data_IF_661230372593
#
_entry.id   IF_661230372593
#
_cell.length_a   1.000
_cell.length_b   1.000
_cell.length_c   1.000
_cell.angle_alpha   90.00
_cell.angle_beta   90.00
_cell.angle_gamma   90.00
#
_symmetry.space_group_name_H-M   'P 1'
#
loop_
_entity.id
_entity.type
_entity.pdbx_description
1 polymer ?
#
# COMPACT_ATOMS: atom_id res chain seq x y z
N UNK A 1 -31.53 31.74 1.19
CA UNK A 1 -32.09 30.68 1.84
C UNK A 1 -31.02 29.43 1.19
N UNK A 2 -30.99 29.45 -0.15
CA UNK A 2 -30.01 28.34 -0.92
C UNK A 2 -28.38 28.25 -0.26
N UNK A 3 -27.74 28.49 0.11
CA UNK A 3 -26.80 28.93 0.29
C UNK A 3 -26.56 28.06 1.54
N UNK A 4 -27.86 28.32 2.35
CA UNK A 4 -27.79 27.17 4.17
C UNK A 4 -28.04 25.81 3.73
N UNK A 5 -28.90 25.50 2.71
CA UNK A 5 -28.88 24.21 2.77
C UNK A 5 -27.81 23.20 1.94
N UNK A 6 -26.97 23.85 1.17
CA UNK A 6 -26.07 23.71 0.15
C UNK A 6 -24.74 23.23 1.43
N UNK A 7 -25.03 23.90 2.62
CA UNK A 7 -23.44 23.91 3.59
C UNK A 7 -24.22 22.72 4.28
N UNK A 8 -24.81 22.62 4.62
CA UNK A 8 -25.80 21.15 5.52
C UNK A 8 -26.05 19.74 4.12
N UNK A 9 -26.02 19.98 3.12
CA UNK A 9 -25.66 18.68 2.23
C UNK A 9 -24.58 18.65 1.85
N UNK A 10 -23.58 19.43 2.12
CA UNK A 10 -21.91 19.09 2.02
C UNK A 10 -21.74 18.47 3.69
N UNK A 11 -22.07 19.10 4.51
CA UNK A 11 -21.42 18.79 5.80
C UNK A 11 -21.55 17.17 6.16
N UNK A 12 -23.56 16.64 5.99
CA UNK A 12 -23.92 15.55 5.68
C UNK A 12 -22.91 14.63 4.71
N UNK A 13 -23.07 15.08 3.79
CA UNK A 13 -21.89 13.97 2.63
C UNK A 13 -20.50 13.90 3.27
N UNK A 14 -20.02 14.89 4.08
CA UNK A 14 -18.54 14.84 4.63
C UNK A 14 -18.71 14.09 5.99
N UNK A 15 -19.94 13.65 6.52
CA UNK A 15 -20.19 13.28 8.17
C UNK A 15 -19.87 11.43 7.28
N UNK A 16 -21.25 11.43 6.82
CA UNK A 16 -21.40 9.74 5.87
C UNK A 16 -20.41 9.09 5.30
N UNK A 17 -19.82 9.87 4.99
CA UNK A 17 -18.18 9.28 4.15
C UNK A 17 -17.03 9.29 5.39
N UNK A 18 -17.09 9.92 6.43
CA UNK A 18 -16.42 8.96 7.81
C UNK A 18 -16.74 8.60 8.53
N UNK A 19 -18.31 7.98 8.53
CA UNK A 19 -19.01 7.02 8.89
C UNK A 19 -18.48 5.56 8.50
N UNK A 20 -18.78 5.74 6.75
CA UNK A 20 -18.09 5.24 6.22
C UNK A 20 -17.44 3.98 6.18
N UNK A 21 -15.61 5.23 6.25
CA UNK A 21 -14.54 5.17 6.16
C UNK A 21 -14.72 4.25 7.54
N UNK A 22 -15.07 4.93 8.69
CA UNK A 22 -14.84 4.16 10.03
C UNK A 22 -15.16 2.83 9.77
N UNK A 23 -16.43 2.48 9.27
CA UNK A 23 -16.62 0.77 9.38
C UNK A 23 -16.00 -0.27 8.42
N UNK A 24 -15.79 0.30 7.37
CA UNK A 24 -15.18 0.02 6.38
C UNK A 24 -14.05 -0.22 6.99
N UNK A 25 -12.63 0.61 7.78
CA UNK A 25 -11.88 0.27 8.75
C UNK A 25 -11.96 -1.21 9.56
N UNK A 26 -13.13 -0.81 10.73
CA UNK A 26 -13.33 -1.57 11.80
C UNK A 26 -13.28 -3.51 10.93
N UNK A 27 -14.38 -3.23 9.45
CA UNK A 27 -14.90 -4.52 8.93
C UNK A 27 -13.63 -5.30 8.31
N UNK A 28 -12.75 -4.62 7.41
CA UNK A 28 -11.23 -5.28 7.32
C UNK A 28 -10.52 -5.54 8.14
N UNK A 29 -10.34 -5.09 9.55
CA UNK A 29 -9.84 -5.34 10.72
C UNK A 29 -10.61 -6.61 10.88
N UNK A 30 -11.51 -6.79 11.12
CA UNK A 30 -12.34 -8.11 11.42
C UNK A 30 -11.69 -8.84 11.06
N UNK A 31 -11.89 -8.37 9.50
CA UNK A 31 -11.65 -9.60 8.31
C UNK A 31 -10.45 -10.32 8.83
N UNK A 32 -9.80 -9.62 9.05
CA UNK A 32 -7.97 -9.85 8.68
C UNK A 32 -7.86 -10.82 10.10
N UNK A 33 -8.35 -10.13 11.52
CA UNK A 33 -8.57 -11.01 12.73
C UNK A 33 -9.35 -12.19 12.83
N UNK A 34 -10.62 -12.44 11.83
CA UNK A 34 -11.50 -13.45 12.25
C UNK A 34 -10.83 -14.60 11.21
N UNK A 35 -9.91 -14.38 10.00
CA UNK A 35 -8.94 -15.34 9.39
C UNK A 35 -7.91 -15.96 10.40
N UNK A 36 -6.94 -15.30 11.17
CA UNK A 36 -6.64 -15.19 12.08
C UNK A 36 -7.05 -16.19 13.28
N UNK A 37 -7.65 -15.84 13.82
CA UNK A 37 -8.74 -16.47 14.48
C UNK A 37 -9.37 -17.83 14.35
N UNK A 38 -9.61 -18.00 13.11
CA UNK A 38 -10.62 -19.22 12.40
C UNK A 38 -9.48 -20.25 12.51
N UNK A 39 -7.88 -19.71 11.98
CA UNK A 39 -6.93 -20.61 12.19
C UNK A 39 -6.28 -21.20 13.59
N UNK A 40 -6.16 -20.38 14.36
CA UNK A 40 -6.02 -20.71 15.63
C UNK A 40 -7.22 -21.93 16.20
N UNK A 41 -8.52 -21.62 16.07
CA UNK A 41 -9.15 -22.65 16.51
C UNK A 41 -9.05 -23.90 15.84
N UNK A 42 -8.85 -23.61 14.69
CA UNK A 42 -8.50 -25.11 13.92
C UNK A 42 -7.62 -25.96 13.73
N UNK A 43 -6.25 -24.74 14.71
CA UNK A 43 -5.33 -25.87 14.82
C UNK A 43 -5.51 -26.61 16.18
N UNK A 44 -6.31 -25.73 17.19
CA UNK A 44 -6.71 -26.39 18.55
C UNK A 44 -7.21 -27.77 18.41
N UNK A 45 -8.29 -27.28 17.13
CA UNK A 45 -9.23 -29.13 17.53
C UNK A 45 -8.55 -30.01 16.66
N UNK A 46 -7.57 -29.81 15.84
CA UNK A 46 -6.60 -30.69 14.91
C UNK A 46 -5.84 -31.13 16.09
N UNK A 47 -5.43 -30.61 17.06
CA UNK A 47 -4.11 -30.66 18.17
C UNK A 47 -5.31 -31.77 19.12
N UNK A 48 -6.26 -31.38 19.61
CA UNK A 48 -7.44 -32.54 20.45
C UNK A 48 -7.85 -33.41 19.64
N UNK A 49 -8.15 -33.36 18.46
CA UNK A 49 -8.14 -34.77 17.47
C UNK A 49 -7.49 -35.55 17.74
N UNK A 50 -6.17 -35.76 18.05
CA UNK A 50 -4.91 -36.52 18.52
C UNK A 50 -5.00 -36.90 19.38
N UNK A 51 -5.57 -36.69 20.42
CA UNK A 51 -5.95 -36.95 21.88
C UNK A 51 -5.74 -38.41 22.02
N UNK A 52 -6.87 -38.75 21.37
CA UNK A 52 -6.89 -40.69 21.57
C UNK A 52 -5.77 -41.46 21.39
N UNK A 53 -5.14 -41.00 20.08
CA UNK A 53 -4.01 -41.66 19.59
C UNK A 53 -2.63 -41.71 20.30
N UNK A 54 -2.42 -40.42 21.43
CA UNK A 54 -1.71 -40.32 22.25
C UNK A 54 -1.60 -40.74 23.61
N UNK A 55 -2.74 -41.15 24.07
CA UNK A 55 -3.21 -41.42 24.76
C UNK A 55 -3.30 -43.14 25.12
N UNK A 56 -3.37 -43.46 23.54
CA UNK A 56 -2.66 -45.08 23.80
C UNK A 56 -1.63 -45.52 23.66
N UNK A 57 -0.56 -44.30 23.21
CA UNK A 57 0.74 -44.10 23.55
C UNK A 57 1.53 -44.21 24.84
N UNK A 58 0.53 -43.93 25.79
CA UNK A 58 0.91 -43.63 27.64
C UNK A 58 1.57 -42.20 27.37
N UNK A 59 1.52 -41.68 26.10
CA UNK A 59 2.74 -40.15 26.83
C UNK A 59 1.22 -39.20 27.31
N UNK A 60 1.97 -38.44 28.23
CA UNK A 60 1.47 -37.39 29.06
C UNK A 60 0.41 -36.59 28.11
N UNK A 61 -0.67 -36.28 27.77
CA UNK A 61 -1.56 -35.62 26.86
C UNK A 61 -1.26 -34.25 27.10
N UNK A 62 -0.81 -33.69 28.13
CA UNK A 62 -1.01 -32.53 28.63
C UNK A 62 0.48 -31.87 28.08
N UNK A 63 1.05 -32.26 27.94
CA UNK A 63 3.20 -32.24 27.20
C UNK A 63 2.81 -32.54 25.90
N UNK A 64 1.87 -33.40 25.10
CA UNK A 64 1.91 -33.88 23.79
C UNK A 64 0.99 -32.71 23.25
N UNK A 65 -0.54 -32.61 23.45
CA UNK A 65 -1.06 -31.59 23.11
C UNK A 65 -0.29 -30.36 22.51
N UNK A 66 -0.17 -29.53 23.85
CA UNK A 66 0.78 -28.25 23.32
C UNK A 66 1.61 -28.19 22.51
N UNK A 67 2.66 -29.28 22.04
CA UNK A 67 3.72 -29.48 21.88
C UNK A 67 3.00 -29.87 19.79
N UNK A 68 2.14 -30.36 20.16
CA UNK A 68 1.30 -30.62 18.54
C UNK A 68 1.22 -29.27 18.05
N UNK A 69 0.70 -28.68 19.01
CA UNK A 69 -0.25 -27.57 18.36
C UNK A 69 1.14 -26.33 18.03
N UNK A 70 2.18 -25.99 18.46
CA UNK A 70 3.31 -25.46 18.18
C UNK A 70 3.64 -25.74 17.11
N UNK A 71 3.79 -27.46 17.03
CA UNK A 71 4.12 -27.88 15.42
C UNK A 71 3.10 -27.38 13.97
N UNK A 72 1.91 -27.38 14.53
CA UNK A 72 1.20 -26.80 13.24
C UNK A 72 1.14 -25.83 13.02
N UNK A 73 0.88 -24.92 13.95
CA UNK A 73 0.75 -23.11 14.15
C UNK A 73 2.80 -23.28 13.18
N UNK A 74 3.62 -24.00 13.55
CA UNK A 74 4.92 -23.63 13.11
C UNK A 74 4.98 -23.47 11.41
N UNK A 75 3.89 -24.97 10.96
CA UNK A 75 3.82 -25.57 9.31
C UNK A 75 3.10 -24.14 8.97
N UNK A 76 2.13 -23.81 9.51
CA UNK A 76 1.16 -22.98 9.05
C UNK A 76 1.93 -21.37 8.68
N UNK A 77 2.68 -21.25 9.71
CA UNK A 77 3.61 -20.13 9.60
C UNK A 77 4.33 -20.11 8.04
N UNK A 78 4.88 -21.42 8.18
CA UNK A 78 6.42 -21.70 7.06
C UNK A 78 5.36 -21.60 5.88
N UNK A 79 4.13 -21.82 5.63
CA UNK A 79 3.11 -22.20 4.39
C UNK A 79 3.04 -20.46 3.96
N UNK A 80 2.60 -20.23 5.52
CA UNK A 80 2.43 -18.50 5.02
C UNK A 80 3.56 -17.84 4.26
N UNK A 81 4.70 -18.13 5.05
CA UNK A 81 5.57 -17.45 4.51
C UNK A 81 6.22 -17.39 3.21
N UNK A 82 5.80 -19.04 2.20
CA UNK A 82 6.48 -19.26 1.10
C UNK A 82 5.56 -18.79 0.61
N UNK A 83 4.23 -18.91 0.95
CA UNK A 83 2.91 -18.68 -0.01
C UNK A 83 3.46 -16.84 -0.13
N UNK A 84 3.66 -16.00 0.92
CA UNK A 84 3.78 -14.70 0.74
C UNK A 84 5.02 -14.46 -0.55
N UNK A 85 6.16 -14.83 0.18
CA UNK A 85 6.87 -14.61 -0.57
C UNK A 85 7.91 -15.49 -1.68
N UNK A 86 6.90 -16.63 -2.41
CA UNK A 86 7.32 -16.94 -3.16
C UNK A 86 6.43 -16.99 -4.31
N UNK A 87 4.73 -16.76 -3.84
CA UNK A 87 4.04 -16.66 -5.14
C UNK A 87 3.08 -15.38 -5.01
N UNK A 88 4.13 -14.50 -4.85
CA UNK A 88 3.82 -12.90 -4.69
C UNK A 88 2.11 -12.52 -4.57
N UNK A 89 1.57 -13.48 -4.07
CA UNK A 89 0.18 -12.71 -4.22
C UNK A 89 -0.47 -12.01 -4.15
N UNK A 90 0.05 -11.09 -2.97
CA UNK A 90 -0.30 -9.74 -2.41
C UNK A 90 0.67 -8.68 -2.96
N UNK A 91 1.09 -8.67 -4.14
CA UNK A 91 1.58 -8.06 -4.74
C UNK A 91 1.17 -7.06 -5.60
N UNK A 92 -0.05 -7.48 -6.11
CA UNK A 92 -1.20 -6.75 -6.62
C UNK A 92 -1.74 -5.78 -5.03
N UNK A 93 -2.37 -6.22 -4.51
CA UNK A 93 -2.81 -5.79 -3.25
C UNK A 93 -1.79 -4.80 -2.43
N UNK A 94 -0.35 -5.35 -3.09
CA UNK A 94 0.69 -3.84 -2.28
C UNK A 94 0.71 -3.03 -2.93
N UNK A 95 0.87 -3.25 -4.19
CA UNK A 95 1.20 -2.27 -5.57
C UNK A 95 -0.09 -1.63 -5.51
N UNK A 96 -1.40 -2.20 -5.68
CA UNK A 96 -3.13 -0.77 -5.38
C UNK A 96 -2.97 -0.39 -4.13
N UNK A 97 -2.34 -0.78 -3.06
CA UNK A 97 -2.37 0.09 -1.60
C UNK A 97 -1.58 1.47 -1.47
N UNK A 98 -0.30 0.82 -2.24
CA UNK A 98 1.27 1.89 -2.91
C UNK A 98 0.73 2.74 -3.95
N UNK A 99 -0.43 2.69 -4.99
CA UNK A 99 -0.27 3.33 -5.67
C UNK A 99 -1.89 4.08 -6.16
N UNK A 100 -2.70 3.30 -5.32
CA UNK A 100 -3.81 4.39 -4.73
C UNK A 100 -4.13 5.06 -3.23
N UNK A 101 -2.93 4.66 -2.95
CA UNK A 101 -2.24 5.72 -1.37
C UNK A 101 -2.80 7.04 -2.12
N UNK A 102 -3.37 7.67 -1.45
CA UNK A 102 -3.75 9.32 -2.04
C UNK A 102 -2.87 10.04 -0.99
N UNK A 103 -1.82 9.69 0.01
CA UNK A 103 -1.16 10.36 0.70
C UNK A 103 0.18 10.06 -0.13
N UNK A 104 0.81 8.84 -1.10
CA UNK A 104 1.75 8.54 -2.35
C UNK A 104 2.06 9.96 -2.97
N UNK A 105 1.46 11.08 -2.54
CA UNK A 105 1.85 12.09 -4.08
C UNK A 105 3.31 12.58 -4.74
N UNK A 106 4.38 12.19 -4.00
CA UNK A 106 5.22 11.93 -4.35
C UNK A 106 5.58 10.98 -5.36
N UNK A 107 4.82 9.93 -5.01
CA UNK A 107 5.31 8.69 -6.46
C UNK A 107 5.24 9.04 -7.26
N UNK A 108 5.50 8.37 -8.79
CA UNK A 108 5.50 8.68 -10.44
C UNK A 108 4.65 7.48 -10.88
N UNK A 109 3.51 6.99 -10.55
CA UNK A 109 3.07 6.12 -10.71
C UNK A 109 3.28 5.56 -12.24
N UNK A 110 3.09 4.64 -12.76
CA UNK A 110 3.39 3.78 -14.44
C UNK A 110 2.76 4.71 -15.22
N UNK A 111 1.36 5.15 -15.01
CA UNK A 111 0.64 5.84 -15.74
C UNK A 111 1.24 7.60 -16.21
N UNK A 112 1.36 8.31 -14.82
CA UNK A 112 2.18 9.60 -14.84
C UNK A 112 3.44 9.09 -15.35
N UNK A 113 4.43 8.18 -15.47
CA UNK A 113 5.42 8.38 -16.19
C UNK A 113 5.05 8.02 -17.61
N UNK A 114 4.20 7.41 -17.79
CA UNK A 114 3.92 7.46 -19.24
C UNK A 114 3.50 8.60 -20.07
N UNK A 115 2.56 8.98 -19.13
CA UNK A 115 2.30 10.93 -19.71
C UNK A 115 3.38 11.34 -19.72
N UNK A 116 4.14 11.51 -18.60
CA UNK A 116 5.55 12.28 -18.84
C UNK A 116 6.49 12.08 -19.71
N UNK A 117 6.85 10.87 -19.98
CA UNK A 117 7.94 10.60 -20.95
C UNK A 117 7.38 10.77 -22.45
N UNK A 118 6.03 10.03 -22.49
CA UNK A 118 5.70 10.36 -24.02
C UNK A 118 4.79 11.70 -24.76
N UNK A 119 4.22 12.36 -24.03
CA UNK A 119 3.24 13.45 -23.89
C UNK A 119 3.80 14.16 -23.50
N UNK A 120 4.09 14.83 -21.97
CA UNK A 120 4.96 16.15 -21.66
C UNK A 120 6.05 16.64 -21.63
N UNK A 121 7.45 15.18 -22.04
CA UNK A 121 8.32 16.16 -22.39
C UNK A 121 8.43 16.17 -23.47
N UNK A 122 7.76 15.19 -24.55
CA UNK A 122 7.87 15.28 -26.14
C UNK A 122 7.93 16.92 -26.43
N UNK A 123 6.22 17.48 -25.60
CA UNK A 123 6.16 18.74 -25.91
C UNK A 123 7.13 19.68 -25.61
N UNK A 124 7.64 19.47 -24.19
CA UNK A 124 8.71 20.65 -23.70
C UNK A 124 9.79 20.60 -24.43
N UNK A 125 10.32 19.61 -24.97
CA UNK A 125 11.30 19.28 -26.17
C UNK A 125 11.36 20.04 -26.85
N UNK A 126 10.22 20.04 -27.57
CA UNK A 126 9.50 20.59 -29.25
C UNK A 126 9.70 22.29 -28.90
N UNK A 127 9.11 22.70 -27.81
CA UNK A 127 8.93 23.96 -27.30
C UNK A 127 10.50 24.21 -26.85
N UNK A 128 11.17 23.50 -26.35
CA UNK A 128 12.79 24.39 -26.28
C UNK A 128 13.51 24.44 -27.42
N UNK A 129 12.90 23.44 -28.90
CA UNK A 129 13.61 23.92 -29.99
C UNK A 129 13.12 25.33 -30.97
N UNK A 130 11.33 25.43 -30.52
CA UNK A 130 10.98 26.21 -30.98
C UNK A 130 11.55 27.78 -30.12
N UNK A 131 11.96 28.02 -28.97
CA UNK A 131 12.13 29.25 -28.20
C UNK A 131 13.53 30.03 -28.67
N UNK A 132 13.38 31.02 -28.87
CA UNK A 132 14.58 31.81 -28.71
C UNK A 132 15.99 31.91 -27.71
N UNK A 133 16.95 32.08 -27.92
CA UNK A 133 17.83 31.89 -26.90
C UNK A 133 17.67 32.99 -26.25
N UNK A 134 17.96 32.43 -24.73
CA UNK A 134 17.66 33.28 -23.89
C UNK A 134 17.40 32.62 -22.50
N UNK A 135 16.82 33.55 -21.59
CA UNK A 135 16.51 33.08 -19.90
C UNK A 135 15.75 31.74 -19.78
N UNK A 136 14.57 32.14 -21.29
CA UNK A 136 13.12 31.08 -21.23
C UNK A 136 13.74 29.66 -21.39
N UNK A 137 14.60 29.93 -22.30
CA UNK A 137 15.20 28.26 -22.72
C UNK A 137 16.08 27.72 -21.91
N UNK A 138 16.67 28.39 -21.24
CA UNK A 138 17.62 27.94 -20.30
C UNK A 138 16.88 27.35 -18.55
N UNK A 139 15.62 28.22 -18.58
CA UNK A 139 14.80 27.59 -17.44
C UNK A 139 13.81 26.41 -17.90
N UNK A 140 13.80 26.27 -19.27
CA UNK A 140 12.83 25.14 -19.62
C UNK A 140 13.86 23.61 -19.74
N UNK A 141 15.19 24.35 -20.45
CA UNK A 141 16.02 23.41 -20.50
C UNK A 141 16.01 22.00 -19.25
N UNK A 142 16.47 23.04 -17.82
CA UNK A 142 16.39 23.01 -16.20
C UNK A 142 15.36 22.43 -15.77
N UNK A 143 13.73 22.63 -16.58
CA UNK A 143 12.76 21.63 -16.33
C UNK A 143 12.68 20.30 -17.30
N UNK A 144 12.97 20.17 -18.30
CA UNK A 144 12.64 18.70 -18.94
C UNK A 144 13.85 18.35 -18.47
N UNK A 145 15.45 18.51 -18.18
CA UNK A 145 16.30 17.71 -16.92
C UNK A 145 15.55 17.20 -15.70
N UNK A 146 14.82 17.84 -15.09
CA UNK A 146 14.42 17.79 -13.82
C UNK A 146 13.35 16.68 -13.59
N UNK A 147 12.78 16.90 -14.55
CA UNK A 147 11.46 15.55 -15.19
C UNK A 147 11.55 14.95 -15.28
N UNK A 148 12.83 14.47 -16.13
CA UNK A 148 13.36 13.64 -16.71
C UNK A 148 14.05 12.73 -15.81
N UNK A 149 14.97 13.36 -14.29
CA UNK A 149 15.29 12.89 -13.29
C UNK A 149 14.20 12.37 -12.64
N UNK A 150 13.29 13.08 -11.96
CA UNK A 150 11.89 12.02 -11.80
C UNK A 150 11.62 11.35 -12.14
N UNK A 151 11.37 10.85 -13.62
CA UNK A 151 11.01 9.67 -14.38
C UNK A 151 11.51 8.48 -13.98
N UNK A 152 13.14 8.82 -13.81
CA UNK A 152 14.09 8.04 -13.81
C UNK A 152 14.25 6.96 -12.18
N UNK A 153 13.96 8.38 -11.21
CA UNK A 153 13.85 7.73 -10.08
C UNK A 153 12.18 6.89 -9.65
N UNK A 154 11.25 6.99 -10.80
CA UNK A 154 9.96 6.72 -9.79
C UNK A 154 9.61 7.42 -9.19
N UNK A 155 10.03 8.40 -8.68
CA UNK A 155 9.52 9.48 -7.75
C UNK A 155 10.52 10.88 -7.48
N UNK A 156 9.12 12.15 -6.87
CA UNK A 156 9.69 13.44 -6.94
C UNK A 156 11.27 13.58 -5.49
N UNK A 157 12.16 13.92 -5.38
CA UNK A 157 12.84 14.24 -4.35
C UNK A 157 12.55 14.68 -3.30
N UNK A 158 12.96 14.87 -2.41
CA UNK A 158 12.11 16.15 -0.68
C UNK A 158 12.70 17.65 -1.48
N UNK A 159 14.25 17.87 -1.75
CA UNK A 159 14.45 18.77 -2.38
C UNK A 159 13.79 19.82 -4.11
N UNK A 160 12.76 19.00 -4.35
CA UNK A 160 12.14 19.51 -5.47
C UNK A 160 10.76 19.46 -5.35
N UNK A 161 10.32 18.82 -4.04
CA UNK A 161 8.45 18.82 -3.48
C UNK A 161 8.50 20.15 -2.92
N UNK A 162 7.56 20.59 -3.32
CA UNK A 162 6.65 22.17 -2.72
C UNK A 162 6.66 22.05 -1.11
N UNK A 163 7.15 23.35 -0.81
CA UNK A 163 7.09 23.29 1.03
C UNK A 163 6.31 23.42 1.42
N UNK A 164 5.00 23.96 0.88
CA UNK A 164 3.93 23.53 1.13
C UNK A 164 3.30 22.12 1.62
N UNK A 165 3.69 21.41 0.41
CA UNK A 165 3.38 20.10 0.50
C UNK A 165 4.01 18.55 1.14
N UNK A 166 5.31 19.45 2.12
CA UNK A 166 6.14 18.41 2.25
C UNK A 166 5.79 17.29 3.44
N UNK A 167 4.60 18.05 4.39
CA UNK A 167 4.05 17.06 5.22
C UNK A 167 3.28 15.89 4.67
N UNK A 168 2.93 15.93 3.21
CA UNK A 168 2.57 14.91 2.69
C UNK A 168 3.42 13.83 2.72
N UNK A 169 4.83 13.77 2.22
CA UNK A 169 5.77 13.13 1.88
C UNK A 169 6.31 12.22 2.72
N UNK A 170 5.52 11.09 2.47
CA UNK A 170 5.81 10.44 3.86
C UNK A 170 6.63 9.43 3.94
N UNK A 171 7.29 9.09 3.11
CA UNK A 171 8.70 8.24 3.64
C UNK A 171 9.61 9.30 3.92
N UNK A 172 10.93 8.29 5.04
CA UNK A 172 12.09 9.35 4.78
C UNK A 172 13.05 8.75 4.27
N UNK A 173 12.99 7.74 3.76
CA UNK A 173 14.02 7.13 2.78
C UNK A 173 13.25 7.22 0.47
N UNK A 174 14.03 8.14 0.00
CA UNK A 174 13.91 8.38 -1.18
C UNK A 174 14.07 6.89 -1.96
N UNK A 175 12.91 6.33 -1.89
CA UNK A 175 13.20 5.27 -2.91
C UNK A 175 12.07 5.08 -4.00
N UNK A 176 12.37 4.31 -5.21
CA UNK A 176 11.10 3.81 -5.91
C UNK A 176 10.38 2.90 -5.57
N UNK A 177 8.70 3.45 -5.68
CA UNK A 177 7.57 2.64 -4.77
C UNK A 177 7.57 0.81 -6.28
#
# INVERSE_FOLDING_TARGET
MIQKEKEIDISNKKTTDNIRRFINMQYVKIKRTAAVGSMIILALNLSFSIYPFIKHRNIHPYIAIPFIFIAVVFILWLAAHIYVKKLEMYKTEFLAERVLNPYGVYAIGPFEEMKYRNMDLVIMQNLYELLPEGKQKEELYERIQRVTHWCDLGYIPKKDFPKHLQQYYLTKDESRL
#
